data_IF_450191956909
#
_entry.id   IF_450191956909
#
_cell.length_a   1.000
_cell.length_b   1.000
_cell.length_c   1.000
_cell.angle_alpha   90.00
_cell.angle_beta   90.00
_cell.angle_gamma   90.00
#
_symmetry.space_group_name_H-M   'P 1'
#
loop_
_entity.id
_entity.type
_entity.pdbx_description
1 polymer ?
#
# COMPACT_ATOMS: atom_id res chain seq x y z
N UNK A 1 17.80 -5.32 -6.45
CA UNK A 1 17.52 -6.64 -6.74
C UNK A 1 17.25 -6.66 -5.84
N UNK A 2 16.71 -8.18 -5.25
CA UNK A 2 15.90 -8.66 -3.83
C UNK A 2 16.84 -9.88 -3.66
N UNK A 3 17.67 -10.30 -2.93
CA UNK A 3 18.39 -11.00 -2.70
C UNK A 3 18.35 -11.71 -1.37
N UNK A 4 18.06 -13.02 -1.15
CA UNK A 4 17.54 -14.12 -0.26
C UNK A 4 18.39 -15.40 -0.45
N UNK A 5 19.74 -15.26 0.48
CA UNK A 5 20.68 -15.87 0.77
C UNK A 5 19.82 -17.55 2.11
N UNK A 6 19.98 -18.36 1.70
CA UNK A 6 19.53 -19.12 2.60
C UNK A 6 20.40 -19.40 3.99
N UNK A 7 19.59 -19.20 5.11
CA UNK A 7 20.73 -19.87 5.70
C UNK A 7 21.23 -21.38 6.75
N UNK A 8 22.22 -21.50 7.13
CA UNK A 8 22.22 -22.82 7.60
C UNK A 8 21.56 -23.16 8.71
N UNK A 9 20.84 -24.42 8.29
CA UNK A 9 19.43 -25.22 8.96
C UNK A 9 18.49 -24.77 8.76
N UNK A 10 18.47 -23.76 7.65
CA UNK A 10 16.68 -23.85 7.42
C UNK A 10 16.19 -24.63 6.15
N UNK A 11 15.17 -24.81 5.97
CA UNK A 11 14.57 -25.89 6.09
C UNK A 11 14.19 -24.62 4.21
N UNK A 12 13.57 -25.36 3.04
CA UNK A 12 13.82 -24.91 1.66
C UNK A 12 12.15 -23.73 1.67
N UNK A 13 11.44 -24.59 2.75
CA UNK A 13 10.19 -24.27 2.77
C UNK A 13 10.10 -22.40 3.50
N UNK A 14 11.22 -22.46 4.63
CA UNK A 14 11.48 -20.85 4.95
C UNK A 14 11.78 -20.10 4.76
N UNK A 15 12.52 -20.85 3.90
CA UNK A 15 13.64 -20.08 2.83
C UNK A 15 12.45 -19.10 1.80
N UNK A 16 11.43 -19.62 1.07
CA UNK A 16 10.50 -19.48 0.52
C UNK A 16 9.76 -18.58 1.06
N UNK A 17 9.27 -18.48 2.03
CA UNK A 17 8.42 -17.74 3.05
C UNK A 17 8.99 -16.61 3.19
N UNK A 18 10.30 -16.61 3.39
CA UNK A 18 11.24 -15.23 4.05
C UNK A 18 11.13 -14.56 2.44
N UNK A 19 11.06 -15.12 1.58
CA UNK A 19 11.66 -14.24 -0.17
C UNK A 19 10.14 -14.12 -0.46
N UNK A 20 8.93 -14.39 -0.26
CA UNK A 20 7.61 -14.05 -0.38
C UNK A 20 7.29 -12.88 0.57
N UNK A 21 7.66 -12.93 1.46
CA UNK A 21 7.35 -11.43 2.29
C UNK A 21 8.04 -10.66 2.23
N UNK A 22 9.58 -10.51 1.59
CA UNK A 22 10.57 -9.70 1.03
C UNK A 22 9.83 -9.28 0.20
N UNK A 23 9.66 -9.96 -0.92
CA UNK A 23 9.02 -9.70 -1.94
C UNK A 23 7.73 -8.37 -2.21
N UNK A 24 6.99 -8.92 -1.30
CA UNK A 24 5.81 -8.09 -0.84
C UNK A 24 6.16 -6.77 -0.38
N UNK A 25 6.94 -6.70 0.97
CA UNK A 25 7.80 -5.50 1.49
C UNK A 25 8.00 -4.61 0.70
N UNK A 26 8.70 -5.41 -0.71
CA UNK A 26 9.75 -4.36 -1.40
C UNK A 26 8.97 -3.62 -2.45
N UNK A 27 7.98 -4.05 -2.68
CA UNK A 27 6.73 -2.88 -3.28
C UNK A 27 6.80 -2.92 -4.75
N UNK A 28 8.42 -3.68 -5.35
CA UNK A 28 8.66 -4.31 -6.78
C UNK A 28 7.21 -4.72 -7.45
N UNK A 29 6.66 -5.38 -7.14
CA UNK A 29 5.77 -6.11 -7.88
C UNK A 29 4.46 -4.86 -8.26
N UNK A 30 3.88 -4.14 -7.12
CA UNK A 30 3.17 -2.92 -6.92
C UNK A 30 4.09 -1.91 -8.05
N UNK A 31 5.18 -1.43 -8.04
CA UNK A 31 5.89 -0.78 -8.97
C UNK A 31 6.09 -1.47 -10.46
N UNK A 32 6.43 -2.78 -10.40
CA UNK A 32 6.09 -3.30 -11.97
C UNK A 32 4.55 -3.20 -12.53
N UNK A 33 3.72 -2.98 -11.94
CA UNK A 33 2.04 -3.27 -11.91
C UNK A 33 1.34 -1.80 -12.43
N UNK A 34 2.61 -0.78 -11.82
CA UNK A 34 2.26 0.47 -12.09
C UNK A 34 2.84 1.59 -13.65
N UNK A 35 3.86 0.72 -13.66
CA UNK A 35 4.94 1.28 -14.87
C UNK A 35 4.78 0.27 -16.25
N UNK A 36 3.67 -0.66 -16.13
CA UNK A 36 3.54 -1.62 -17.22
C UNK A 36 3.06 -1.09 -18.62
N UNK A 37 2.12 0.20 -18.34
CA UNK A 37 1.53 0.98 -19.30
C UNK A 37 2.06 2.09 -19.25
N UNK A 38 2.45 3.03 -20.19
CA UNK A 38 2.84 4.21 -20.21
C UNK A 38 1.32 4.83 -19.82
N UNK A 39 1.54 5.80 -19.29
CA UNK A 39 0.52 6.88 -18.31
C UNK A 39 1.22 8.57 -18.73
N UNK A 40 0.27 9.37 -19.30
CA UNK A 40 1.21 10.48 -19.14
C UNK A 40 0.86 11.68 -17.95
N UNK A 41 1.59 12.36 -17.94
CA UNK A 41 1.81 13.95 -16.97
C UNK A 41 0.10 14.10 -16.10
N UNK A 42 -0.40 13.92 -15.01
CA UNK A 42 -1.45 14.53 -14.87
C UNK A 42 -1.66 16.45 -15.29
N UNK A 43 -2.72 16.35 -15.48
CA UNK A 43 -2.83 17.76 -16.09
C UNK A 43 -3.16 18.63 -14.79
N UNK A 44 -3.48 19.96 -14.48
CA UNK A 44 -3.70 21.28 -13.49
C UNK A 44 -5.09 20.65 -13.03
N UNK A 45 -5.77 20.33 -14.08
CA UNK A 45 -7.07 20.04 -13.53
C UNK A 45 -7.72 18.63 -13.22
N UNK A 46 -7.00 17.49 -13.16
CA UNK A 46 -6.83 16.09 -12.79
C UNK A 46 -5.87 16.28 -11.40
N UNK A 47 -5.32 16.85 -11.17
CA UNK A 47 -4.06 17.00 -9.42
C UNK A 47 -4.99 18.17 -9.16
N UNK A 48 -5.60 18.83 -9.06
CA UNK A 48 -7.01 19.66 -8.22
C UNK A 48 -7.92 18.82 -7.65
N UNK A 49 -8.57 17.90 -9.50
CA UNK A 49 -9.80 17.44 -8.76
C UNK A 49 -9.02 16.15 -7.56
N UNK A 50 -7.95 15.33 -7.91
CA UNK A 50 -7.43 14.05 -6.74
C UNK A 50 -7.16 14.96 -5.47
N UNK A 51 -6.96 16.59 -5.33
CA UNK A 51 -6.40 16.76 -3.87
C UNK A 51 -7.67 17.40 -3.60
N UNK A 52 -9.02 17.69 -3.88
CA UNK A 52 -10.40 17.69 -3.44
C UNK A 52 -10.82 16.30 -2.75
N UNK A 53 -10.44 15.75 -3.40
CA UNK A 53 -11.34 14.09 -2.84
C UNK A 53 -10.29 14.00 -2.07
N UNK A 54 -9.17 13.87 -2.15
CA UNK A 54 -8.45 14.05 -0.73
C UNK A 54 -9.05 14.67 0.50
N UNK A 55 -9.20 15.99 0.43
CA UNK A 55 -9.33 16.82 1.78
C UNK A 55 -11.07 16.03 1.83
N UNK A 56 -11.74 15.57 0.92
CA UNK A 56 -13.00 15.09 1.49
C UNK A 56 -13.22 14.05 2.20
N UNK A 57 -12.48 13.10 1.91
CA UNK A 57 -12.21 11.82 2.48
C UNK A 57 -11.80 12.09 3.90
N UNK A 58 -10.64 13.08 4.25
CA UNK A 58 -10.14 13.28 5.06
C UNK A 58 -11.64 13.82 6.38
N UNK A 59 -11.90 14.82 5.72
CA UNK A 59 -13.12 15.47 6.68
C UNK A 59 -14.20 14.43 6.54
N UNK A 60 -14.45 13.22 6.00
CA UNK A 60 -15.23 12.41 6.14
C UNK A 60 -14.90 11.29 6.78
N UNK A 61 -14.00 10.89 7.01
CA UNK A 61 -12.49 10.30 8.28
C UNK A 61 -13.32 10.92 9.69
N UNK A 62 -13.01 12.62 9.46
CA UNK A 62 -12.81 13.14 10.78
C UNK A 62 -14.14 12.74 11.55
N UNK A 63 -15.22 13.27 10.50
CA UNK A 63 -16.89 13.11 10.95
C UNK A 63 -16.71 11.54 11.34
N UNK A 64 -16.35 10.69 11.09
CA UNK A 64 -16.53 9.55 11.36
C UNK A 64 -16.04 8.67 12.80
N UNK A 65 -15.00 9.36 12.96
CA UNK A 65 -14.68 9.35 14.43
C UNK A 65 -14.89 10.33 15.26
N UNK A 66 -15.66 11.49 15.28
CA UNK A 66 -16.01 12.13 15.99
C UNK A 66 -17.19 11.88 16.01
N UNK A 67 -18.41 11.09 15.35
CA UNK A 67 -19.58 10.63 15.57
C UNK A 67 -19.73 9.07 16.40
N UNK A 68 -18.43 8.61 16.32
CA UNK A 68 -18.29 7.48 17.12
C UNK A 68 -18.76 6.20 16.40
N UNK A 69 -18.91 6.22 15.57
CA UNK A 69 -19.09 4.95 14.25
C UNK A 69 -18.26 4.66 13.15
N UNK A 70 -16.95 4.82 13.84
CA UNK A 70 -15.49 4.33 13.77
C UNK A 70 -14.42 4.84 14.32
N UNK A 71 -13.68 3.85 14.95
CA UNK A 71 -12.25 3.92 15.51
C UNK A 71 -10.99 4.27 14.66
N UNK A 72 -10.00 4.70 15.07
CA UNK A 72 -8.87 5.51 14.51
C UNK A 72 -8.63 4.34 14.15
N UNK A 73 -8.06 3.02 14.93
CA UNK A 73 -8.12 1.44 14.18
C UNK A 73 -8.55 1.30 12.90
N UNK A 74 -9.68 1.19 13.21
CA UNK A 74 -10.67 0.84 11.71
C UNK A 74 -10.00 1.16 10.30
N UNK A 75 -9.55 2.67 10.40
CA UNK A 75 -9.21 2.87 9.41
C UNK A 75 -6.99 2.34 9.31
N UNK A 76 -7.03 2.35 10.38
CA UNK A 76 -5.38 2.07 10.48
C UNK A 76 -5.29 0.38 9.65
N UNK A 77 -6.62 -0.50 10.04
CA UNK A 77 -6.21 -2.11 9.98
C UNK A 77 -6.85 -2.16 8.37
N UNK A 78 -7.25 -1.24 7.51
CA UNK A 78 -7.50 -1.22 5.95
C UNK A 78 -6.16 -0.80 5.42
N UNK A 79 -5.40 0.10 5.87
CA UNK A 79 -4.31 0.12 5.08
C UNK A 79 -3.06 -0.96 5.13
N UNK A 80 -3.40 -1.68 6.49
CA UNK A 80 -2.20 -3.46 6.75
C UNK A 80 -2.68 -4.21 5.86
N UNK A 81 -4.05 -4.44 5.58
CA UNK A 81 -4.73 -5.41 4.72
C UNK A 81 -4.25 -4.87 3.12
N UNK A 82 -3.75 -4.12 2.79
CA UNK A 82 -3.56 -3.39 1.19
C UNK A 82 -2.38 -3.35 1.14
N UNK A 83 -1.37 -3.65 2.14
CA UNK A 83 -0.01 -3.78 1.64
C UNK A 83 0.15 -4.97 1.81
#
# INVERSE_FOLDING_TARGET
MIEVKRKKGESFESLLRRFGHCMQDSGRMIQARKIRFHTDLPNKNATKATALRRTELREKREYLIRSGQATEEDFRRRSKRRR
#
